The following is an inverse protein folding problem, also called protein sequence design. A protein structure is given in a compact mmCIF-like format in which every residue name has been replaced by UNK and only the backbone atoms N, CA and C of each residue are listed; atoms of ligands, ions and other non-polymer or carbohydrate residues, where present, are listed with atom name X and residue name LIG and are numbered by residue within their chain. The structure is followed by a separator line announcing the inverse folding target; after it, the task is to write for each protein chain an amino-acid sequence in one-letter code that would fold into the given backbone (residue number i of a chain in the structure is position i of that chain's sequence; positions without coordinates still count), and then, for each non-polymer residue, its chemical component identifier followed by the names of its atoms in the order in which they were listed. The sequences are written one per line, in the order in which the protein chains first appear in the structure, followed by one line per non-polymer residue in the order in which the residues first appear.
data_IF_222784235358
#
_entry.id   IF_222784235358
#
_cell.length_a   1.000
_cell.length_b   1.000
_cell.length_c   1.000
_cell.angle_alpha   90.00
_cell.angle_beta   90.00
_cell.angle_gamma   90.00
#
_symmetry.space_group_name_H-M   'P 1'
#
loop_
_entity.id
_entity.type
_entity.pdbx_description
1 polymer ?
#
# COMPACT_ATOMS: atom_id res chain seq x y z
N UNK A 1 -21.26 -7.99 -10.02
CA UNK A 1 -19.93 -8.70 -9.41
C UNK A 1 -18.71 -7.90 -10.80
N UNK A 2 -19.67 -8.52 -12.41
CA UNK A 2 -18.74 -7.04 -12.97
C UNK A 2 -17.86 -5.94 -13.04
N UNK A 3 -19.16 -5.04 -12.57
CA UNK A 3 -18.81 -3.35 -11.89
C UNK A 3 -17.42 -3.04 -11.35
N UNK A 4 -17.47 -3.93 -10.24
CA UNK A 4 -15.89 -3.54 -9.67
C UNK A 4 -14.62 -4.18 -10.09
N UNK A 5 -14.97 -5.49 -10.61
CA UNK A 5 -13.90 -5.73 -11.55
C UNK A 5 -13.18 -4.94 -12.90
N UNK A 6 -14.11 -4.31 -13.37
CA UNK A 6 -14.38 -3.30 -14.66
C UNK A 6 -13.54 -2.42 -13.95
N UNK A 7 -13.86 -1.86 -12.76
CA UNK A 7 -13.07 -0.56 -12.08
C UNK A 7 -11.68 -0.77 -11.84
N UNK A 8 -11.75 -2.12 -11.23
CA UNK A 8 -10.13 -2.28 -10.94
C UNK A 8 -9.13 -2.65 -12.23
N UNK A 9 -9.80 -3.24 -13.35
CA UNK A 9 -9.21 -2.66 -14.62
C UNK A 9 -8.84 -1.85 -14.99
N UNK A 10 -9.53 -0.59 -14.89
CA UNK A 10 -9.55 0.91 -15.71
C UNK A 10 -8.52 1.59 -14.42
N UNK A 11 -8.91 1.37 -13.35
CA UNK A 11 -7.28 2.28 -12.45
C UNK A 11 -6.01 1.24 -12.62
N UNK A 12 -6.29 -0.14 -12.80
CA UNK A 12 -4.77 -0.52 -13.03
C UNK A 12 -4.41 0.30 -14.01
N UNK A 13 -4.63 -0.19 -15.44
CA UNK A 13 -4.60 0.23 -16.51
C UNK A 13 -4.00 1.32 -16.66
N UNK A 14 -4.70 2.79 -15.77
CA UNK A 14 -4.48 4.36 -15.83
C UNK A 14 -3.11 4.53 -15.18
N UNK A 15 -2.64 3.62 -14.37
CA UNK A 15 -1.88 3.36 -13.26
C UNK A 15 -0.23 3.40 -14.24
N UNK A 16 -0.73 1.86 -14.90
CA UNK A 16 0.32 2.13 -15.82
C UNK A 16 0.30 3.06 -17.25
N UNK A 17 -0.40 3.64 -17.74
CA UNK A 17 -0.14 4.49 -18.67
C UNK A 17 0.35 5.38 -17.79
N UNK A 18 0.32 6.10 -16.42
CA UNK A 18 0.88 7.31 -15.75
C UNK A 18 2.42 7.01 -15.38
N UNK A 19 2.50 5.87 -15.06
CA UNK A 19 3.77 5.37 -14.69
C UNK A 19 5.04 5.17 -16.26
N UNK A 20 4.34 4.29 -16.89
CA UNK A 20 5.35 4.13 -17.97
C UNK A 20 4.81 5.19 -19.62
N UNK A 21 4.35 6.17 -19.39
CA UNK A 21 4.07 7.11 -20.53
C UNK A 21 4.94 7.86 -20.65
N UNK A 22 5.68 8.23 -21.62
CA UNK A 22 6.54 9.53 -21.72
C UNK A 22 5.66 10.99 -21.14
N UNK A 23 6.49 11.41 -19.74
CA UNK A 23 6.01 12.36 -18.78
C UNK A 23 6.74 13.45 -19.50
N UNK A 24 5.43 14.65 -19.98
CA UNK A 24 6.44 15.34 -20.88
C UNK A 24 7.16 16.46 -19.85
N UNK A 25 8.57 16.61 -20.24
CA UNK A 25 9.49 17.84 -19.32
C UNK A 25 8.39 18.95 -19.24
N UNK A 26 8.37 19.09 -18.38
CA UNK A 26 8.23 20.48 -17.50
C UNK A 26 8.69 21.69 -17.99
N UNK A 27 8.59 22.12 -19.45
CA UNK A 27 9.12 23.42 -19.59
C UNK A 27 8.49 24.61 -17.89
N UNK A 28 9.10 25.31 -17.83
CA UNK A 28 8.95 26.25 -16.46
C UNK A 28 7.84 27.13 -17.19
N UNK A 29 6.70 26.85 -16.64
CA UNK A 29 5.46 27.76 -16.49
C UNK A 29 6.33 29.15 -16.31
N UNK A 30 5.83 30.27 -17.00
CA UNK A 30 6.37 31.56 -16.65
C UNK A 30 5.07 31.98 -15.00
N UNK A 31 6.13 32.73 -14.49
CA UNK A 31 5.33 33.16 -13.33
C UNK A 31 3.76 33.81 -13.38
N UNK A 32 3.89 34.53 -14.45
CA UNK A 32 2.31 35.05 -14.78
C UNK A 32 1.43 34.00 -14.95
N UNK A 33 1.54 32.53 -16.02
CA UNK A 33 0.54 32.25 -16.31
C UNK A 33 0.40 30.72 -15.06
N UNK A 34 1.46 31.08 -14.25
CA UNK A 34 0.91 30.49 -13.27
C UNK A 34 0.42 31.25 -12.16
N UNK A 35 0.13 32.29 -12.00
CA UNK A 35 -0.59 33.59 -11.29
C UNK A 35 -2.03 33.66 -11.85
N UNK A 36 -2.22 33.16 -12.97
CA UNK A 36 -4.02 33.15 -13.80
C UNK A 36 -4.12 31.94 -13.44
N UNK A 37 -3.13 30.97 -13.45
CA UNK A 37 -4.14 29.38 -12.91
C UNK A 37 -4.40 29.31 -12.02
N UNK A 38 -3.24 29.61 -10.60
CA UNK A 38 -3.54 29.38 -9.78
C UNK A 38 -4.66 29.65 -9.03
N UNK A 39 -5.25 30.31 -9.08
CA UNK A 39 -6.78 30.76 -8.75
C UNK A 39 -8.36 29.93 -9.16
N UNK A 40 -7.87 29.13 -10.29
CA UNK A 40 -8.75 28.20 -10.79
C UNK A 40 -8.19 26.93 -10.55
N UNK A 41 -6.94 26.61 -9.92
CA UNK A 41 -6.47 25.08 -9.55
C UNK A 41 -7.16 24.62 -8.39
N UNK A 42 -6.55 26.23 -7.29
CA UNK A 42 -7.61 25.95 -6.05
C UNK A 42 -8.77 26.08 -5.64
N UNK A 43 -9.72 26.23 -7.31
CA UNK A 43 -11.25 26.10 -7.00
C UNK A 43 -11.29 25.04 -7.19
N UNK A 44 -10.64 24.44 -8.43
CA UNK A 44 -10.75 22.82 -8.56
C UNK A 44 -10.09 21.53 -7.44
N UNK A 45 -9.11 22.32 -6.43
CA UNK A 45 -8.55 21.68 -5.55
C UNK A 45 -9.90 21.24 -4.00
N UNK A 46 -10.09 22.60 -3.69
CA UNK A 46 -11.31 22.83 -2.98
C UNK A 46 -12.52 21.73 -3.33
N UNK A 47 -12.91 22.02 -4.47
CA UNK A 47 -14.31 20.50 -4.84
C UNK A 47 -13.85 19.35 -4.92
N UNK A 48 -12.39 18.76 -4.88
CA UNK A 48 -11.82 17.58 -4.75
C UNK A 48 -11.30 17.00 -3.09
N UNK A 49 -10.82 18.35 -2.58
CA UNK A 49 -10.73 18.15 -1.36
C UNK A 49 -11.25 17.00 -0.09
N UNK A 50 -12.94 17.15 -0.01
CA UNK A 50 -13.13 15.82 0.71
C UNK A 50 -13.08 14.43 -0.06
N UNK A 51 -12.83 14.40 -1.18
CA UNK A 51 -12.80 13.11 -1.67
C UNK A 51 -10.98 12.77 -1.44
N UNK A 52 -10.45 13.31 -1.96
CA UNK A 52 -8.85 13.39 -1.04
C UNK A 52 -8.58 12.87 0.16
N UNK A 53 -9.26 13.86 1.03
CA UNK A 53 -9.91 13.51 2.12
C UNK A 53 -10.43 11.95 2.50
N UNK A 54 -11.34 11.57 2.42
CA UNK A 54 -11.91 9.89 2.27
C UNK A 54 -10.90 8.95 1.72
N UNK A 55 -10.14 9.52 0.55
CA UNK A 55 -8.91 8.40 -0.48
C UNK A 55 -8.26 8.14 0.91
N UNK A 56 -7.49 9.28 1.65
CA UNK A 56 -6.26 9.49 2.87
C UNK A 56 -6.83 8.68 4.23
N UNK A 57 -8.10 8.74 3.93
CA UNK A 57 -8.55 8.13 5.67
C UNK A 57 -8.49 6.33 5.47
N UNK A 58 -9.25 6.06 4.16
CA UNK A 58 -8.90 4.53 3.60
C UNK A 58 -7.80 3.79 3.40
N UNK A 59 -6.51 4.68 2.84
CA UNK A 59 -5.12 4.43 2.67
C UNK A 59 -4.71 4.39 3.78
N UNK A 60 -4.94 4.92 4.75
CA UNK A 60 -4.70 5.02 6.18
C UNK A 60 -4.90 3.70 7.16
N UNK A 61 -5.73 3.34 6.58
CA UNK A 61 -6.64 2.02 7.51
C UNK A 61 -5.89 0.91 6.75
N UNK A 62 -5.34 1.17 4.88
CA UNK A 62 -5.36 0.11 5.09
C UNK A 62 -3.45 0.11 5.05
N UNK A 63 -3.04 0.64 5.24
CA UNK A 63 -1.27 1.14 5.69
C UNK A 63 -1.51 0.30 7.14
N UNK A 64 -2.20 0.88 8.39
CA UNK A 64 -2.39 0.12 9.73
C UNK A 64 -2.30 -0.90 9.40
N UNK A 65 -3.12 -1.80 8.77
CA UNK A 65 -3.19 -2.94 8.44
C UNK A 65 -2.45 -3.84 8.02
N UNK A 66 -1.47 -3.40 7.03
CA UNK A 66 -0.48 -3.71 6.29
C UNK A 66 0.76 -3.87 7.56
N UNK A 67 0.64 -2.80 8.52
CA UNK A 67 1.91 -2.52 10.20
C UNK A 67 1.62 -3.64 10.50
N UNK A 68 0.12 -4.52 10.55
CA UNK A 68 0.18 -5.46 11.68
C UNK A 68 0.48 -6.72 11.06
N UNK A 69 1.03 -7.34 9.74
CA UNK A 69 1.49 -8.03 9.14
C UNK A 69 2.99 -7.81 8.69
N UNK A 70 3.40 -6.53 8.64
CA UNK A 70 4.80 -6.49 9.12
C UNK A 70 5.24 -6.98 10.48
N UNK A 71 4.68 -6.39 11.37
CA UNK A 71 4.99 -7.04 12.84
C UNK A 71 5.08 -8.90 12.62
N UNK A 72 4.31 -9.43 11.89
CA UNK A 72 4.16 -10.70 12.05
C UNK A 72 5.16 -11.17 10.74
N UNK A 73 5.84 -10.20 10.27
CA UNK A 73 7.12 -10.82 9.92
C UNK A 73 8.25 -11.21 10.88
N UNK A 74 8.21 -10.41 11.69
CA UNK A 74 9.20 -10.29 12.51
C UNK A 74 9.08 -11.93 13.56
N UNK A 75 8.28 -12.51 13.24
CA UNK A 75 7.94 -13.91 13.85
C UNK A 75 9.07 -14.78 13.38
N UNK A 76 9.59 -14.77 11.83
CA UNK A 76 10.35 -15.33 11.13
C UNK A 76 11.87 -15.48 11.61
N UNK A 77 12.90 -13.88 12.20
CA UNK A 77 14.09 -14.11 13.00
C UNK A 77 13.61 -14.77 14.38
N UNK A 78 12.94 -14.41 15.27
CA UNK A 78 12.17 -14.76 16.25
C UNK A 78 12.10 -16.92 16.41
N UNK A 79 11.62 -16.85 15.19
CA UNK A 79 11.81 -18.83 14.90
C UNK A 79 12.62 -19.39 14.60
N UNK A 80 13.43 -18.59 13.99
CA UNK A 80 15.15 -19.07 13.89
C UNK A 80 15.84 -18.87 15.05
N UNK A 81 16.01 -17.74 15.25
CA UNK A 81 16.67 -18.07 16.80
C UNK A 81 16.45 -19.04 17.81
N UNK A 82 15.09 -19.44 18.12
CA UNK A 82 14.07 -20.71 18.60
C UNK A 82 14.44 -22.19 18.21
N UNK A 83 14.61 -22.42 16.66
CA UNK A 83 14.79 -23.31 16.29
C UNK A 83 16.21 -23.48 16.30
N UNK A 84 17.59 -22.45 16.76
CA UNK A 84 18.93 -22.16 16.65
C UNK A 84 19.57 -22.65 17.69
N UNK A 85 19.38 -21.64 18.87
CA UNK A 85 19.60 -21.39 20.08
C UNK A 85 19.43 -21.60 20.78
N UNK A 86 17.98 -22.02 20.75
CA UNK A 86 16.86 -22.35 21.79
C UNK A 86 16.19 -24.01 21.41
N UNK A 87 16.99 -24.52 20.26
CA UNK A 87 16.31 -26.31 19.98
C UNK A 87 16.86 -26.98 20.90
N UNK A 88 17.70 -26.82 21.84
CA UNK A 88 18.19 -27.94 23.06
C UNK A 88 17.24 -28.02 24.17
N UNK A 89 16.35 -26.71 24.52
CA UNK A 89 15.59 -26.17 25.75
C UNK A 89 14.30 -26.42 25.23
N UNK A 90 14.13 -27.42 25.83
CA UNK A 90 12.49 -28.21 26.16
C UNK A 90 11.30 -27.87 25.20
N UNK A 91 11.30 -28.35 23.37
CA UNK A 91 10.23 -28.40 22.74
C UNK A 91 10.33 -27.08 22.01
N UNK A 92 11.20 -25.92 22.24
CA UNK A 92 11.40 -24.81 21.61
C UNK A 92 11.77 -25.01 20.00
N UNK A 93 12.15 -25.90 19.73
CA UNK A 93 12.27 -25.77 17.96
C UNK A 93 11.37 -25.98 17.71
N UNK A 94 10.03 -26.74 18.13
CA UNK A 94 8.79 -26.93 17.42
C UNK A 94 7.81 -25.50 17.45
N UNK A 95 7.92 -24.72 18.37
CA UNK A 95 7.29 -23.67 18.49
C UNK A 95 8.34 -22.15 17.65
N UNK A 96 9.59 -22.73 17.45
CA UNK A 96 10.16 -21.64 16.61
C UNK A 96 9.69 -22.19 14.67
N UNK A 97 9.81 -23.53 14.81
CA UNK A 97 8.86 -23.73 13.73
C UNK A 97 7.81 -23.15 12.83
N UNK A 98 7.08 -22.95 13.86
CA UNK A 98 5.87 -22.86 14.18
C UNK A 98 5.33 -21.30 14.13
N UNK A 99 6.09 -20.87 14.31
CA UNK A 99 6.84 -19.24 14.29
C UNK A 99 7.32 -18.79 12.89
N UNK A 100 8.15 -19.62 12.30
CA UNK A 100 8.75 -19.31 11.22
C UNK A 100 7.65 -19.66 9.82
N UNK A 101 6.54 -20.83 10.13
CA UNK A 101 5.34 -21.10 9.29
C UNK A 101 4.73 -19.67 9.52
N UNK A 102 4.33 -19.50 10.71
CA UNK A 102 3.25 -18.60 10.57
C UNK A 102 3.97 -17.22 9.85
N UNK A 103 5.04 -16.62 10.33
CA UNK A 103 5.61 -15.34 9.91
C UNK A 103 5.69 -15.24 8.49
N UNK A 104 6.10 -16.55 7.52
CA UNK A 104 5.99 -16.27 6.05
C UNK A 104 4.47 -16.37 5.50
N UNK A 105 3.48 -17.13 6.40
CA UNK A 105 2.26 -16.58 5.46
C UNK A 105 1.70 -15.23 6.09
N UNK A 106 2.31 -14.67 7.32
CA UNK A 106 1.78 -13.08 7.07
C UNK A 106 2.58 -12.21 6.19
N UNK A 107 3.80 -12.65 5.50
CA UNK A 107 4.73 -12.27 4.67
C UNK A 107 3.88 -12.10 3.30
N UNK A 108 3.36 -13.34 2.65
CA UNK A 108 2.35 -13.42 1.80
C UNK A 108 1.18 -12.30 2.08
N UNK A 109 0.63 -12.19 3.05
CA UNK A 109 -0.11 -11.34 3.05
C UNK A 109 -0.16 -10.21 3.14
N UNK A 110 1.48 -9.49 3.47
CA UNK A 110 1.88 -8.32 3.74
C UNK A 110 2.09 -8.08 1.95
N UNK A 111 2.54 -8.93 1.03
CA UNK A 111 3.00 -8.47 -0.37
C UNK A 111 1.72 -8.30 -0.83
N UNK A 112 0.93 -9.05 -0.46
CA UNK A 112 -0.30 -8.94 -1.10
C UNK A 112 -1.38 -7.67 -0.89
N UNK A 113 -1.11 -7.26 0.45
CA UNK A 113 -1.28 -6.25 1.03
C UNK A 113 -1.28 -4.95 0.21
N UNK A 114 0.25 -4.96 -0.05
CA UNK A 114 0.80 -4.07 -0.70
C UNK A 114 0.71 -3.83 -1.92
N UNK A 115 0.53 -4.63 -3.21
CA UNK A 115 -0.16 -4.59 -4.36
C UNK A 115 -0.91 -4.22 -4.31
N UNK A 116 -2.52 -4.46 -3.11
CA UNK A 116 -3.61 -3.83 -3.04
C UNK A 116 -3.63 -1.97 -2.93
N UNK A 117 -2.50 -1.62 -2.46
CA UNK A 117 -2.30 -0.40 -1.48
C UNK A 117 -2.70 0.65 -2.61
N UNK A 118 -2.46 0.71 -3.79
CA UNK A 118 -2.59 2.30 -4.96
C UNK A 118 -4.56 1.81 -4.82
N UNK A 119 -5.24 0.35 -4.57
CA UNK A 119 -6.34 0.65 -4.90
C UNK A 119 -7.15 0.91 -3.55
N UNK A 120 -6.68 0.71 -2.27
CA UNK A 120 -6.88 1.10 -1.06
C UNK A 120 -7.69 3.13 -1.05
N UNK A 121 -7.01 3.68 -2.15
CA UNK A 121 -7.49 5.05 -1.98
C UNK A 121 -9.20 5.18 -2.40
N UNK A 122 -9.58 4.20 -3.27
CA UNK A 122 -10.34 4.03 -3.70
C UNK A 122 -11.62 3.24 -2.94
N UNK A 123 -11.15 2.87 -1.31
CA UNK A 123 -11.86 1.61 -0.89
C UNK A 123 -11.99 0.54 -1.04
N UNK A 124 -10.85 0.02 -2.11
CA UNK A 124 -11.15 -1.32 -2.03
C UNK A 124 -10.23 -2.17 -1.62
N UNK A 125 -10.19 -3.38 -0.57
CA UNK A 125 -9.36 -3.90 0.52
C UNK A 125 -8.72 -3.14 1.57
N UNK A 126 -9.88 -2.24 1.90
CA UNK A 126 -9.51 -1.73 3.36
C UNK A 126 -10.27 -2.49 4.59
#
# INVERSE_FOLDING_TARGET
MMTKRFLLTVTILFAVCFYFGPQPEVKAIDPVTLAILAPIAIQGAKILAPYVMRAMGHFLKAIVNIGKHLLGFFRIPIGLFQCTLLAPFGGQFMYGLANLGAGSVEFLKFIGCVLILPLSFFGIGV
#
